data_IF_570391630341
#
_entry.id   IF_570391630341
#
_cell.length_a   1.000
_cell.length_b   1.000
_cell.length_c   1.000
_cell.angle_alpha   90.00
_cell.angle_beta   90.00
_cell.angle_gamma   90.00
#
_symmetry.space_group_name_H-M   'P 1'
#
loop_
_entity.id
_entity.type
_entity.pdbx_description
1 polymer ?
#
# COMPACT_ATOMS: atom_id res chain seq x y z
N UNK A 1 28.11 -2.12 75.63
CA UNK A 1 26.87 -2.68 74.97
C UNK A 1 26.21 -1.56 73.84
N UNK A 2 27.15 -1.96 72.60
CA UNK A 2 27.00 -1.92 71.01
C UNK A 2 25.66 -2.15 70.46
N UNK A 3 24.28 -1.67 70.11
CA UNK A 3 23.61 -2.30 69.44
C UNK A 3 24.03 -2.13 68.13
N UNK A 4 23.80 -3.07 67.38
CA UNK A 4 23.76 -3.15 65.99
C UNK A 4 22.45 -2.78 65.05
N UNK A 5 22.55 -1.95 64.36
CA UNK A 5 20.93 -1.78 63.90
C UNK A 5 21.05 -2.37 62.36
N UNK A 6 20.20 -3.11 62.28
CA UNK A 6 20.33 -4.32 60.44
C UNK A 6 19.43 -3.13 59.98
N UNK A 7 19.67 -2.26 58.97
CA UNK A 7 19.14 -2.08 57.58
C UNK A 7 18.74 -3.09 56.74
N UNK A 8 17.40 -3.53 56.67
CA UNK A 8 16.80 -4.17 55.90
C UNK A 8 16.41 -3.64 54.72
N UNK A 9 17.27 -3.65 53.16
CA UNK A 9 16.96 -2.83 52.07
C UNK A 9 15.72 -4.01 51.33
N UNK A 10 14.63 -3.46 51.65
CA UNK A 10 13.47 -3.92 50.21
C UNK A 10 13.94 -3.57 48.73
N UNK A 11 14.68 -4.61 48.16
CA UNK A 11 14.86 -3.90 46.86
C UNK A 11 13.10 -4.25 45.59
N UNK A 12 12.55 -2.81 45.49
CA UNK A 12 11.38 -3.41 45.00
C UNK A 12 12.04 -3.44 43.38
N UNK A 13 12.05 -4.73 43.33
CA UNK A 13 11.63 -5.46 41.53
C UNK A 13 10.21 -4.39 40.96
N UNK A 14 10.68 -3.94 40.05
CA UNK A 14 9.15 -3.40 39.21
C UNK A 14 10.15 -4.29 37.90
N UNK A 15 9.10 -5.44 37.77
CA UNK A 15 8.45 -6.28 36.30
C UNK A 15 7.39 -5.35 35.56
N UNK A 16 8.51 -4.24 34.34
CA UNK A 16 7.69 -4.18 33.84
C UNK A 16 7.16 -5.07 32.91
N UNK A 17 5.62 -5.47 32.97
CA UNK A 17 5.22 -6.32 31.74
C UNK A 17 4.80 -5.30 30.34
N UNK A 18 6.04 -4.89 29.27
CA UNK A 18 5.73 -4.51 27.98
C UNK A 18 4.32 -5.49 27.31
N UNK A 19 3.21 -5.21 27.79
CA UNK A 19 2.03 -5.55 26.85
C UNK A 19 2.71 -5.19 25.50
N UNK A 20 3.66 -6.23 24.53
CA UNK A 20 3.93 -5.90 23.00
C UNK A 20 2.77 -5.99 22.57
N UNK A 21 2.29 -5.30 21.99
CA UNK A 21 1.25 -5.02 20.51
C UNK A 21 1.91 -6.27 20.00
N UNK A 22 1.17 -7.60 19.32
CA UNK A 22 1.42 -8.55 18.67
C UNK A 22 1.40 -8.19 17.41
N UNK A 23 1.75 -8.23 16.30
CA UNK A 23 1.74 -7.95 14.90
C UNK A 23 0.67 -9.06 14.46
N UNK A 24 0.01 -8.82 13.55
CA UNK A 24 -0.89 -9.61 12.60
C UNK A 24 -0.37 -9.83 11.67
N UNK A 25 0.26 -10.81 11.23
CA UNK A 25 0.46 -11.29 9.40
C UNK A 25 -0.59 -11.98 8.65
N UNK A 26 -0.69 -11.64 7.75
CA UNK A 26 -2.33 -12.43 6.92
C UNK A 26 -1.32 -12.54 5.28
N UNK A 27 -1.58 -13.84 4.78
CA UNK A 27 -0.94 -13.98 3.85
C UNK A 27 -2.04 -14.12 3.01
N UNK A 28 -2.16 -13.43 1.56
CA UNK A 28 -2.99 -13.11 0.72
C UNK A 28 -2.32 -14.07 -0.83
N UNK A 29 -3.41 -15.57 -0.74
CA UNK A 29 -2.78 -16.18 -1.65
C UNK A 29 -3.20 -15.74 -3.05
N UNK A 30 -2.52 -16.28 -4.16
CA UNK A 30 -2.85 -15.97 -5.43
C UNK A 30 -4.53 -15.83 -5.45
N UNK A 31 -4.96 -17.21 -5.30
CA UNK A 31 -6.64 -17.09 -5.25
C UNK A 31 -7.28 -16.15 -4.45
N UNK A 32 -7.13 -15.94 -3.52
CA UNK A 32 -7.82 -14.56 -2.52
C UNK A 32 -7.56 -13.30 -3.19
N UNK A 33 -6.09 -13.08 -4.01
CA UNK A 33 -6.03 -12.11 -4.29
C UNK A 33 -6.73 -11.95 -5.83
N UNK A 34 -6.92 -12.93 -6.88
CA UNK A 34 -7.68 -12.88 -7.61
C UNK A 34 -9.03 -12.53 -7.53
N UNK A 35 -9.43 -13.05 -6.11
CA UNK A 35 -10.72 -12.62 -5.73
C UNK A 35 -11.11 -11.61 -5.18
N UNK A 36 -10.39 -10.39 -4.96
CA UNK A 36 -10.41 -8.63 -4.47
C UNK A 36 -11.31 -8.44 -5.78
N UNK A 37 -12.18 -7.29 -5.21
CA UNK A 37 -13.20 -7.03 -6.07
C UNK A 37 -12.19 -5.90 -7.40
N UNK A 38 -12.32 -6.46 -8.36
CA UNK A 38 -11.68 -5.89 -9.88
C UNK A 38 -12.53 -4.92 -10.44
N UNK A 39 -11.82 -3.58 -10.94
CA UNK A 39 -12.53 -2.87 -10.95
C UNK A 39 -11.31 -1.88 -12.39
N UNK A 40 -12.40 -1.78 -13.36
CA UNK A 40 -11.77 -0.55 -14.79
C UNK A 40 -12.48 -1.51 -15.55
N UNK A 41 -11.50 -1.19 -16.77
CA UNK A 41 -11.63 -2.31 -17.88
C UNK A 41 -10.34 -3.02 -18.33
N UNK A 42 -9.91 -4.43 -18.25
CA UNK A 42 -9.05 -5.37 -18.34
C UNK A 42 -9.87 -6.36 -17.35
N UNK A 43 -8.69 -7.12 -17.47
CA UNK A 43 -8.94 -8.26 -16.74
C UNK A 43 -7.92 -8.49 -15.40
N UNK A 44 -8.50 -9.73 -14.80
CA UNK A 44 -7.64 -10.24 -13.39
C UNK A 44 -7.79 -11.76 -13.88
N UNK A 45 -6.64 -12.37 -13.70
CA UNK A 45 -6.45 -14.10 -14.10
C UNK A 45 -5.28 -14.61 -12.65
N UNK A 46 -5.73 -15.97 -12.68
CA UNK A 46 -4.29 -16.44 -11.56
C UNK A 46 -4.14 -18.25 -12.32
N UNK A 47 -2.72 -17.89 -12.34
CA UNK A 47 -1.83 -19.56 -12.23
C UNK A 47 -1.63 -20.35 -11.34
N UNK A 48 -2.36 -21.03 -10.87
CA UNK A 48 -2.49 -22.24 -9.86
C UNK A 48 -0.80 -23.04 -10.44
N UNK A 49 0.13 -23.14 -11.21
CA UNK A 49 1.09 -23.68 -11.20
C UNK A 49 2.43 -22.54 -10.67
N UNK A 50 2.39 -21.29 -10.92
CA UNK A 50 3.07 -20.63 -10.51
C UNK A 50 2.66 -19.85 -9.13
N UNK A 51 1.68 -20.23 -8.61
CA UNK A 51 0.92 -19.41 -7.56
C UNK A 51 0.90 -17.48 -7.69
N UNK A 52 0.45 -17.08 -8.72
CA UNK A 52 0.61 -15.86 -9.09
C UNK A 52 -0.90 -15.30 -9.44
N UNK A 53 -0.82 -13.96 -9.81
CA UNK A 53 -1.93 -13.04 -9.47
C UNK A 53 -1.56 -11.85 -10.98
N UNK A 54 -2.28 -12.29 -12.80
CA UNK A 54 -1.93 -11.54 -13.54
C UNK A 54 -3.46 -10.73 -13.30
N UNK A 55 -2.42 -9.30 -13.54
CA UNK A 55 -3.34 -7.80 -13.83
C UNK A 55 -3.17 -7.41 -14.88
N UNK A 56 -4.19 -6.98 -15.80
CA UNK A 56 -3.90 -6.04 -16.95
C UNK A 56 -4.97 -5.56 -17.70
N UNK A 57 -5.02 -4.21 -18.26
CA UNK A 57 -5.79 -3.52 -19.05
C UNK A 57 -6.47 -3.85 -20.16
N UNK A 58 -7.46 -3.74 -20.83
CA UNK A 58 -7.57 -3.70 -22.21
C UNK A 58 -7.21 -2.49 -22.89
N UNK A 59 -7.01 -2.25 -24.28
CA UNK A 59 -6.16 -1.24 -24.86
C UNK A 59 -7.50 -0.23 -24.51
N UNK A 60 -7.20 1.28 -24.24
CA UNK A 60 -8.02 2.52 -24.17
C UNK A 60 -8.40 2.28 -22.62
N UNK A 61 -8.04 1.68 -21.90
CA UNK A 61 -8.53 1.87 -20.43
C UNK A 61 -8.14 2.82 -19.72
N UNK A 62 -8.85 3.29 -18.75
CA UNK A 62 -8.24 4.63 -18.06
C UNK A 62 -7.85 4.19 -16.49
N UNK A 63 -6.80 2.54 -16.33
CA UNK A 63 -6.36 1.56 -15.32
C UNK A 63 -7.49 0.88 -14.85
N UNK A 64 -6.76 0.07 -14.34
CA UNK A 64 -7.57 -1.05 -13.38
C UNK A 64 -6.85 -1.49 -12.32
N UNK A 65 -7.76 -2.17 -11.51
CA UNK A 65 -7.91 -1.87 -10.19
C UNK A 65 -8.03 -3.70 -9.57
N UNK A 66 -7.48 -3.72 -8.11
CA UNK A 66 -8.04 -4.80 -7.20
C UNK A 66 -8.13 -3.81 -5.73
N UNK A 67 -9.41 -4.40 -5.54
CA UNK A 67 -9.47 -3.75 -4.49
C UNK A 67 -10.09 -4.62 -2.97
N UNK A 68 -9.12 -5.05 -2.02
CA UNK A 68 -9.74 -5.64 -0.75
C UNK A 68 -10.17 -5.75 -0.19
N UNK A 69 -11.18 -6.63 0.19
CA UNK A 69 -12.85 -7.31 0.91
C UNK A 69 -13.02 -6.23 1.75
N UNK A 70 -11.59 -6.52 2.43
CA UNK A 70 -11.62 -5.90 4.08
C UNK A 70 -11.07 -4.41 4.35
N UNK A 71 -11.09 -3.64 4.84
CA UNK A 71 -10.58 -2.40 5.40
C UNK A 71 -9.41 -2.93 6.31
N UNK A 72 -8.02 -2.69 6.37
CA UNK A 72 -6.54 -2.61 7.45
C UNK A 72 -7.08 -1.73 8.65
N UNK A 73 -6.44 -1.74 9.33
CA UNK A 73 -6.55 -0.63 10.65
C UNK A 73 -5.02 0.38 10.57
N UNK A 74 -5.23 1.28 11.07
CA UNK A 74 -4.43 2.28 11.18
C UNK A 74 -2.82 2.32 10.57
N UNK A 75 -2.21 1.52 11.44
CA UNK A 75 -0.56 0.95 11.43
C UNK A 75 -0.94 -0.76 10.29
N UNK A 76 0.01 -0.63 9.14
CA UNK A 76 0.26 -1.33 8.09
C UNK A 76 1.33 -1.38 7.29
N UNK A 77 1.76 -2.91 7.12
CA UNK A 77 2.73 -2.74 5.76
C UNK A 77 2.21 -4.05 5.27
N UNK A 78 2.75 -3.62 4.10
CA UNK A 78 2.52 -4.49 2.58
C UNK A 78 3.46 -4.82 1.99
N UNK A 79 3.67 -6.08 2.28
CA UNK A 79 4.98 -7.01 1.37
C UNK A 79 4.51 -7.86 0.31
N UNK A 80 5.24 -7.75 -1.17
CA UNK A 80 4.55 -8.87 -2.29
C UNK A 80 5.76 -8.70 -3.23
N UNK A 81 5.75 -9.40 -4.20
CA UNK A 81 6.52 -9.45 -5.46
C UNK A 81 5.92 -8.96 -6.41
N UNK A 82 6.23 -8.31 -7.69
CA UNK A 82 5.79 -7.26 -8.65
C UNK A 82 6.92 -7.88 -10.01
N UNK A 83 6.12 -8.38 -10.93
CA UNK A 83 6.58 -8.21 -12.50
C UNK A 83 6.20 -7.45 -13.31
N UNK A 84 6.14 -6.31 -13.86
CA UNK A 84 6.05 -5.40 -14.35
C UNK A 84 6.33 -6.18 -15.48
N UNK A 85 5.33 -6.22 -16.73
CA UNK A 85 5.73 -6.65 -18.19
C UNK A 85 5.73 -5.92 -19.33
N UNK A 86 4.79 -4.97 -18.88
CA UNK A 86 5.26 -3.45 -20.02
C UNK A 86 6.24 -2.18 -19.27
N UNK A 87 6.93 -1.72 -19.79
CA UNK A 87 7.64 -0.74 -19.68
C UNK A 87 7.17 0.55 -19.51
N UNK A 88 5.86 0.86 -20.07
CA UNK A 88 4.90 1.89 -20.05
C UNK A 88 4.02 1.83 -19.21
N UNK A 89 4.15 1.36 -18.19
CA UNK A 89 3.13 1.54 -16.79
C UNK A 89 3.23 1.93 -15.87
N UNK A 90 2.33 2.54 -15.04
CA UNK A 90 2.28 3.23 -13.51
C UNK A 90 1.66 1.93 -12.47
N UNK A 91 2.64 1.51 -11.88
CA UNK A 91 2.30 0.60 -10.83
C UNK A 91 1.70 1.73 -9.19
N UNK A 92 0.77 1.70 -8.82
CA UNK A 92 0.19 1.97 -7.88
C UNK A 92 -0.44 1.48 -6.66
N UNK A 93 0.11 1.68 -5.47
CA UNK A 93 -0.49 1.07 -4.31
C UNK A 93 -1.16 1.92 -3.51
N UNK A 94 -2.22 1.96 -2.88
CA UNK A 94 -3.47 2.52 -2.35
C UNK A 94 -3.21 2.09 -0.61
N UNK A 95 -2.97 3.09 0.18
CA UNK A 95 -3.03 2.49 1.95
C UNK A 95 -4.47 3.26 2.25
N UNK A 96 -5.08 2.57 3.14
CA UNK A 96 -6.28 3.30 4.05
C UNK A 96 -7.54 3.96 2.78
N UNK A 97 -7.79 3.32 1.64
CA UNK A 97 -8.75 3.70 0.99
C UNK A 97 -9.88 3.92 1.34
N UNK A 98 -10.51 4.72 1.44
CA UNK A 98 -12.35 4.90 2.12
C UNK A 98 -12.99 6.02 1.88
N UNK A 99 -14.28 5.98 1.48
CA UNK A 99 -15.20 7.06 1.27
C UNK A 99 -14.17 7.83 1.77
N UNK A 100 -14.33 9.38 1.04
CA UNK A 100 -13.86 10.55 1.98
C UNK A 100 -15.49 10.97 2.99
N UNK A 101 -13.93 10.97 4.21
CA UNK A 101 -14.82 11.38 5.48
C UNK A 101 -14.76 10.28 6.40
N UNK A 102 -15.08 8.74 5.89
CA UNK A 102 -15.45 7.89 5.98
C UNK A 102 -13.93 7.02 6.47
N UNK A 103 -13.86 5.86 7.36
CA UNK A 103 -12.49 5.06 7.93
C UNK A 103 -12.67 3.99 7.33
N UNK A 104 -13.94 3.63 6.88
CA UNK A 104 -13.79 1.74 6.66
C UNK A 104 -14.60 1.26 5.22
N UNK A 105 -15.34 2.31 5.07
CA UNK A 105 -16.47 1.52 3.87
C UNK A 105 -15.61 2.52 2.55
N UNK A 106 -15.74 1.73 1.07
CA UNK A 106 -15.40 2.08 0.13
C UNK A 106 -16.42 1.53 -0.59
N UNK A 107 -17.25 2.75 -1.30
CA UNK A 107 -18.04 2.48 -2.96
C UNK A 107 -16.91 2.81 -4.66
N UNK A 108 -17.75 2.57 -5.19
CA UNK A 108 -17.34 3.20 -6.21
C UNK A 108 -18.63 2.90 -7.14
N UNK A 109 -18.71 4.16 -8.18
CA UNK A 109 -19.75 3.64 -9.36
C UNK A 109 -19.82 2.39 -9.84
N UNK A 110 -21.35 2.18 -10.21
CA UNK A 110 -21.68 0.84 -10.83
C UNK A 110 -20.76 1.00 -12.48
N UNK A 111 -20.63 2.06 -13.03
CA UNK A 111 -19.62 1.50 -14.20
C UNK A 111 -18.46 2.46 -14.16
N UNK A 112 -16.90 1.96 -13.14
CA UNK A 112 -16.17 2.60 -12.85
C UNK A 112 -15.35 2.01 -14.01
N UNK A 113 -14.96 3.05 -14.56
CA UNK A 113 -13.70 2.57 -15.86
C UNK A 113 -12.29 2.95 -16.08
N UNK A 114 -11.95 2.80 -14.65
CA UNK A 114 -10.58 3.06 -13.96
C UNK A 114 -10.36 4.36 -14.19
N UNK A 115 -10.88 5.37 -14.39
CA UNK A 115 -10.72 6.89 -14.29
C UNK A 115 -9.78 7.46 -13.20
N UNK A 116 -8.50 7.62 -12.85
CA UNK A 116 -7.80 8.61 -11.29
C UNK A 116 -8.62 9.70 -11.10
N UNK A 117 -9.33 10.39 -11.92
CA UNK A 117 -10.21 11.11 -11.01
C UNK A 117 -11.13 11.22 -9.48
N UNK A 118 -11.85 10.31 -9.36
CA UNK A 118 -12.89 9.18 -8.20
C UNK A 118 -11.56 9.31 -7.23
N UNK A 119 -10.37 8.80 -7.76
CA UNK A 119 -9.49 8.26 -6.73
C UNK A 119 -9.09 9.65 -5.86
N UNK A 120 -8.79 10.69 -6.10
CA UNK A 120 -8.28 11.99 -5.94
C UNK A 120 -8.52 12.52 -5.41
N UNK A 121 -10.54 12.67 -5.56
CA UNK A 121 -11.67 13.55 -5.16
C UNK A 121 -12.63 13.16 -4.30
N UNK A 122 -12.80 11.85 -4.38
CA UNK A 122 -14.06 10.91 -3.39
C UNK A 122 -13.53 10.11 -2.60
N UNK A 123 -12.49 9.41 -2.87
CA UNK A 123 -11.85 8.79 -1.83
C UNK A 123 -10.24 8.70 -0.61
N UNK A 124 -10.51 9.11 0.38
CA UNK A 124 -9.22 9.22 1.44
C UNK A 124 -8.62 8.23 0.65
N UNK A 125 -7.10 8.45 1.27
CA UNK A 125 -5.98 7.15 0.71
C UNK A 125 -4.76 7.97 0.48
N UNK A 126 -3.75 7.30 0.89
CA UNK A 126 -2.16 6.97 0.28
C UNK A 126 -1.76 6.45 -0.74
N UNK A 127 -1.60 7.39 -1.65
CA UNK A 127 -1.16 6.85 -3.37
C UNK A 127 -0.26 7.06 -3.53
N UNK A 128 0.89 5.91 -3.86
CA UNK A 128 2.04 5.54 -3.60
C UNK A 128 2.40 5.03 -5.27
N UNK A 129 3.26 5.74 -5.83
CA UNK A 129 3.20 5.44 -7.50
C UNK A 129 4.78 5.19 -7.35
N UNK A 130 5.06 4.03 -7.88
CA UNK A 130 6.12 3.65 -8.71
C UNK A 130 6.14 3.47 -10.01
N UNK A 131 7.48 2.83 -10.66
CA UNK A 131 7.56 2.63 -11.97
C UNK A 131 6.21 3.32 -12.70
N UNK A 132 6.60 4.69 -12.82
CA UNK A 132 5.75 5.33 -12.80
C UNK A 132 6.23 6.24 -14.72
N UNK A 133 6.04 5.49 -15.81
CA UNK A 133 6.51 6.02 -17.25
C UNK A 133 5.96 6.97 -17.52
N UNK A 134 4.21 7.65 -16.86
CA UNK A 134 4.12 8.29 -16.98
C UNK A 134 4.54 9.75 -16.48
N UNK A 135 5.38 10.14 -15.32
CA UNK A 135 5.65 11.14 -15.26
C UNK A 135 7.69 10.88 -14.76
N UNK A 136 8.24 11.11 -15.49
CA UNK A 136 9.31 10.51 -15.83
C UNK A 136 9.46 9.76 -14.99
N UNK A 137 9.27 8.73 -14.29
CA UNK A 137 9.80 7.65 -13.91
C UNK A 137 9.93 7.80 -12.46
N UNK A 138 9.36 8.82 -11.90
CA UNK A 138 9.88 9.40 -10.84
C UNK A 138 8.44 8.79 -9.56
N UNK A 139 8.81 8.05 -8.31
CA UNK A 139 8.19 7.43 -7.71
C UNK A 139 7.89 8.47 -6.81
N UNK A 140 6.60 8.54 -5.89
CA UNK A 140 6.01 9.66 -5.31
C UNK A 140 4.97 9.05 -4.32
N UNK A 141 4.85 9.65 -3.43
CA UNK A 141 3.53 9.08 -2.07
C UNK A 141 2.79 11.08 -1.82
N UNK A 142 1.75 10.45 -2.11
CA UNK A 142 0.47 11.58 -2.43
C UNK A 142 -0.74 10.95 -1.67
N UNK A 143 -1.05 12.11 -0.50
CA UNK A 143 -2.80 12.29 0.07
C UNK A 143 -3.47 12.87 -0.55
N UNK A 144 -4.55 12.09 -1.09
CA UNK A 144 -5.95 12.80 -1.57
C UNK A 144 -7.00 12.26 -0.68
N UNK A 145 -7.99 13.19 -0.74
CA UNK A 145 -8.02 14.06 -1.65
C UNK A 145 -7.02 15.76 -1.24
N UNK A 146 -7.04 16.12 -2.20
CA UNK A 146 -6.50 17.44 -2.30
C UNK A 146 -7.07 18.61 -1.33
N UNK A 147 -6.49 18.59 -0.10
CA UNK A 147 -6.97 19.86 0.79
C UNK A 147 -6.68 20.92 0.41
N UNK A 148 -5.75 21.35 -0.40
CA UNK A 148 -5.49 22.82 -0.83
C UNK A 148 -4.50 22.52 -2.22
N UNK A 149 -4.79 23.71 -3.20
CA UNK A 149 -4.30 23.26 -4.10
C UNK A 149 -2.53 23.00 -3.83
N UNK A 150 -2.39 22.08 -5.01
CA UNK A 150 -0.51 21.75 -4.90
C UNK A 150 -0.08 21.33 -3.90
N UNK A 151 -0.82 20.47 -2.66
CA UNK A 151 -0.14 20.40 -1.05
C UNK A 151 -0.55 18.66 -1.12
N UNK A 152 -0.95 18.06 -2.26
CA UNK A 152 -0.58 16.87 -2.32
C UNK A 152 0.59 15.71 -2.38
N UNK A 153 1.19 16.33 -2.84
CA UNK A 153 3.08 15.50 -2.88
C UNK A 153 3.73 15.30 -1.28
N UNK A 154 3.65 14.45 -0.50
CA UNK A 154 4.01 14.28 0.60
C UNK A 154 5.85 14.24 0.51
N UNK A 155 6.17 13.47 -0.67
CA UNK A 155 7.44 13.32 -1.14
C UNK A 155 7.54 12.29 -2.82
N UNK A 156 8.86 12.83 -2.97
CA UNK A 156 9.27 12.34 -4.63
C UNK A 156 10.08 12.26 -4.99
N UNK A 157 11.17 11.18 -4.99
CA UNK A 157 12.18 10.49 -5.58
C UNK A 157 12.72 11.03 -6.55
N UNK A 158 14.12 10.85 -7.20
CA UNK A 158 14.43 10.74 -8.51
C UNK A 158 13.93 9.41 -9.05
N UNK A 159 14.37 9.32 -10.33
CA UNK A 159 13.48 8.44 -11.34
C UNK A 159 13.63 6.65 -10.81
N UNK A 160 13.20 6.12 -10.73
CA UNK A 160 13.44 4.73 -10.80
C UNK A 160 12.23 4.31 -11.27
N UNK A 161 13.15 3.25 -12.21
CA UNK A 161 13.17 1.99 -13.23
C UNK A 161 12.92 0.76 -12.78
N UNK A 162 12.12 0.00 -12.82
CA UNK A 162 11.99 -1.22 -12.59
C UNK A 162 11.93 -1.30 -13.94
N UNK A 163 12.30 -2.98 -13.98
CA UNK A 163 12.84 -3.79 -15.30
C UNK A 163 11.50 -4.84 -15.21
N UNK A 164 11.59 -5.75 -16.26
CA UNK A 164 10.22 -6.87 -16.27
C UNK A 164 11.14 -8.32 -15.43
N UNK A 165 11.42 -7.73 -14.60
CA UNK A 165 12.30 -8.97 -13.59
C UNK A 165 11.02 -8.95 -12.08
N UNK A 166 11.53 -9.86 -11.80
CA UNK A 166 10.55 -9.26 -9.96
C UNK A 166 11.54 -8.40 -9.26
N UNK A 167 10.70 -8.12 -8.56
CA UNK A 167 10.95 -6.99 -7.68
C UNK A 167 10.00 -7.50 -6.38
N UNK A 168 11.16 -7.32 -5.38
CA UNK A 168 10.49 -7.03 -3.95
C UNK A 168 9.45 -5.32 -3.49
N UNK A 169 8.33 -5.17 -3.31
CA UNK A 169 8.08 -4.47 -2.91
C UNK A 169 7.48 -4.46 -1.95
N UNK A 170 7.94 -3.37 -0.88
CA UNK A 170 7.33 -3.02 0.51
C UNK A 170 6.51 -1.52 0.97
N UNK A 171 5.37 -1.67 0.86
CA UNK A 171 4.85 -0.28 1.12
C UNK A 171 4.07 -0.33 2.40
N UNK A 172 4.48 0.58 3.16
CA UNK A 172 4.30 0.68 4.92
C UNK A 172 3.74 2.21 5.19
N UNK A 173 2.63 2.13 6.09
CA UNK A 173 2.46 3.29 7.18
C UNK A 173 2.61 2.70 8.10
N UNK A 174 2.88 3.09 8.96
CA UNK A 174 3.00 3.24 10.28
C UNK A 174 3.55 4.16 11.74
N UNK A 175 3.37 4.25 12.42
CA UNK A 175 3.51 5.58 13.32
C UNK A 175 3.64 6.87 13.01
N UNK A 176 3.33 7.27 12.10
CA UNK A 176 3.33 8.71 11.67
C UNK A 176 4.10 8.60 10.34
N UNK A 177 4.80 7.79 9.67
CA UNK A 177 5.38 7.28 8.58
C UNK A 177 4.73 6.68 7.54
N UNK A 178 5.23 6.99 5.92
CA UNK A 178 4.88 5.94 5.08
C UNK A 178 6.03 6.20 4.00
N UNK A 179 6.05 5.08 3.62
CA UNK A 179 7.53 4.44 2.49
C UNK A 179 6.72 3.29 1.62
N UNK A 180 7.70 3.52 0.54
CA UNK A 180 8.33 2.51 -0.36
C UNK A 180 9.83 2.19 -0.48
N UNK A 181 9.74 0.94 0.19
CA UNK A 181 10.78 0.04 -0.21
C UNK A 181 10.53 -0.83 -1.83
N UNK A 182 11.62 -0.80 -2.48
CA UNK A 182 11.97 -1.97 -3.67
C UNK A 182 13.45 -2.62 -3.31
N UNK A 183 13.03 -3.56 -3.72
CA UNK A 183 14.41 -4.29 -3.45
C UNK A 183 15.20 -4.39 -2.18
N UNK A 184 14.23 -4.58 -1.07
CA UNK A 184 14.89 -3.94 0.02
C UNK A 184 15.52 -2.35 0.22
N UNK A 185 15.23 -1.29 -0.40
CA UNK A 185 16.13 -0.37 -0.89
C UNK A 185 14.49 0.86 -0.58
N UNK A 186 15.05 1.61 0.44
CA UNK A 186 13.54 2.61 0.74
C UNK A 186 13.99 3.36 -0.51
N UNK A 187 13.24 4.06 -1.27
CA UNK A 187 12.83 4.72 -2.57
C UNK A 187 12.35 5.87 -1.83
N UNK A 188 11.44 6.07 -1.30
CA UNK A 188 10.36 7.44 -0.53
C UNK A 188 10.10 7.07 0.93
N UNK A 189 10.38 7.80 1.60
CA UNK A 189 9.65 7.99 3.35
C UNK A 189 8.91 9.35 3.42
N UNK A 190 8.20 9.53 3.67
CA UNK A 190 7.30 10.90 4.33
C UNK A 190 6.67 10.91 5.72
N UNK A 191 6.23 11.87 5.88
CA UNK A 191 5.55 11.83 7.64
C UNK A 191 4.45 12.47 7.31
N UNK A 192 3.14 11.99 7.67
CA UNK A 192 2.12 12.88 8.18
C UNK A 192 1.82 12.93 9.35
N UNK A 193 2.02 14.03 10.35
CA UNK A 193 0.95 14.24 11.53
C UNK A 193 -0.72 14.18 11.20
N UNK A 194 -0.67 13.86 10.70
CA UNK A 194 -2.75 13.63 10.66
C UNK A 194 -2.81 12.46 9.44
N UNK A 195 -2.15 11.10 10.17
CA UNK A 195 -2.49 10.27 9.32
C UNK A 195 -3.76 9.77 8.64
N UNK A 196 -4.31 8.94 8.20
CA UNK A 196 -5.37 8.80 7.10
C UNK A 196 -5.32 7.25 8.31
N UNK A 197 -6.38 6.86 8.78
CA UNK A 197 -6.39 5.85 9.55
C UNK A 197 -6.94 4.70 8.89
N UNK A 198 -7.75 3.61 8.92
CA UNK A 198 -8.66 2.25 8.52
C UNK A 198 -8.81 2.61 7.33
N UNK A 199 -8.57 1.72 6.41
CA UNK A 199 -8.76 1.59 5.31
C UNK A 199 -8.72 0.25 4.19
N UNK A 200 -9.12 0.36 3.19
CA UNK A 200 -8.69 -0.76 2.27
C UNK A 200 -7.57 -0.62 1.54
N UNK A 201 -6.80 -1.42 0.99
CA UNK A 201 -5.45 -1.76 -0.05
C UNK A 201 -6.07 -1.95 -1.44
N UNK A 202 -5.41 -1.41 -2.77
CA UNK A 202 -5.73 -1.43 -3.25
C UNK A 202 -4.58 -1.04 -4.26
N UNK A 203 -4.73 -2.29 -5.41
CA UNK A 203 -3.11 -2.29 -6.37
C UNK A 203 -4.40 -1.71 -7.53
N UNK A 204 -3.03 -1.06 -8.16
CA UNK A 204 -3.71 -0.31 -9.39
C UNK A 204 -2.40 -0.54 -10.25
N UNK A 205 -2.73 -0.65 -11.70
CA UNK A 205 -2.36 -0.32 -12.75
C UNK A 205 -2.66 0.21 -13.88
N UNK A 206 -1.86 1.11 -15.07
CA UNK A 206 -2.30 1.55 -15.34
C UNK A 206 -0.98 1.74 -16.96
N UNK A 207 -1.52 1.60 -18.15
CA UNK A 207 -0.75 1.81 -19.28
C UNK A 207 -0.08 3.23 -19.97
N UNK A 208 0.35 3.36 -20.33
CA UNK A 208 0.73 5.19 -21.12
C UNK A 208 1.05 5.42 -22.40
N UNK A 209 0.79 5.89 -23.26
CA UNK A 209 1.43 6.19 -24.72
C UNK A 209 0.38 5.30 -25.37
N UNK A 210 -0.67 4.88 -24.91
CA UNK A 210 -1.45 3.50 -25.95
C UNK A 210 -1.21 2.39 -25.73
N UNK A 211 -0.26 2.53 -24.97
CA UNK A 211 0.50 0.90 -24.13
C UNK A 211 -0.91 0.41 -22.97
N UNK A 212 -1.05 -0.54 -23.06
CA UNK A 212 -1.83 -1.40 -22.08
C UNK A 212 -0.74 -1.61 -20.86
N UNK A 213 -0.93 -1.75 -19.76
CA UNK A 213 -0.34 -2.08 -18.42
C UNK A 213 -0.66 -3.55 -18.06
N UNK A 214 0.39 -4.12 -17.60
CA UNK A 214 0.34 -5.75 -17.47
C UNK A 214 1.36 -5.83 -16.07
N UNK A 215 1.09 -6.53 -15.28
CA UNK A 215 1.51 -6.81 -14.23
C UNK A 215 1.65 -8.29 -13.49
N UNK A 216 2.49 -8.95 -12.72
CA UNK A 216 2.41 -10.32 -12.37
C UNK A 216 2.41 -10.11 -10.96
N UNK A 217 1.79 -10.47 -10.09
CA UNK A 217 1.76 -10.28 -8.43
C UNK A 217 1.28 -11.52 -7.81
N UNK A 218 2.79 -11.87 -6.65
CA UNK A 218 2.58 -12.96 -5.97
C UNK A 218 3.20 -13.10 -4.62
N UNK A 219 2.92 -13.57 -3.71
CA UNK A 219 3.57 -13.44 -2.13
C UNK A 219 3.11 -12.32 -1.48
N UNK A 220 1.97 -11.92 -1.32
CA UNK A 220 1.23 -11.02 -0.72
C UNK A 220 1.38 -11.18 0.89
N UNK A 221 1.68 -10.57 1.46
CA UNK A 221 1.61 -10.33 3.44
C UNK A 221 0.98 -8.86 3.46
N UNK A 222 0.24 -8.71 4.35
CA UNK A 222 0.13 -7.54 5.24
C UNK A 222 0.35 -7.66 6.89
N UNK A 223 0.90 -7.04 7.39
CA UNK A 223 1.39 -6.91 8.41
C UNK A 223 0.46 -5.59 9.17
N UNK A 224 -0.12 -6.38 10.25
CA UNK A 224 -1.42 -5.13 10.75
C UNK A 224 -0.77 -5.18 12.28
N UNK A 225 -0.69 -3.62 12.64
CA UNK A 225 -0.86 -3.58 14.33
C UNK A 225 -1.47 -3.13 14.86
N UNK A 226 -2.37 -3.90 15.57
CA UNK A 226 -3.56 -3.11 16.58
C UNK A 226 -3.35 -2.27 17.57
#
# INVERSE_FOLDING_TARGET
>A
MRSKLFVLLLSFICLSTSSGVSAKEIKVGYKDLGEWTFLGSGFVATDSNQKQTILAENPGSKGVMLVSPTSYSKDIVLSYKIKPLTPESVLVVLLSASNKGEKKNITFPKEYDGNMKYLITDIDNYFVAFHNSAHKKTPFIRRYPQELPGKTTLISAESNIMTTEWHDVEVGKKSGKIWLKIDNKTIVEATDKKMINDGHIIFRIRGTKDRIGVAIIKDVTIEVND
#
